data_IF_016829492905
#
_entry.id   IF_016829492905
#
_cell.length_a   1.000
_cell.length_b   1.000
_cell.length_c   1.000
_cell.angle_alpha   90.00
_cell.angle_beta   90.00
_cell.angle_gamma   90.00
#
_symmetry.space_group_name_H-M   'P 1'
#
loop_
_entity.id
_entity.type
_entity.pdbx_description
1 polymer ?
#
# COMPACT_ATOMS: atom_id res chain seq x y z
N UNK A 1 1.91 7.63 3.13
CA UNK A 1 1.83 6.65 3.87
C UNK A 1 2.81 7.40 5.14
N UNK A 2 1.90 7.29 6.53
CA UNK A 2 2.78 7.78 7.73
C UNK A 2 3.05 6.28 8.13
N UNK A 3 4.57 6.79 8.52
CA UNK A 3 5.38 5.82 8.95
C UNK A 3 7.10 6.24 8.61
N UNK A 4 8.00 6.00 9.57
CA UNK A 4 9.56 6.73 10.09
C UNK A 4 10.02 5.88 8.47
N UNK A 5 10.98 6.57 8.19
CA UNK A 5 11.70 6.18 6.93
C UNK A 5 12.85 5.59 7.47
N UNK A 6 13.07 4.40 5.84
CA UNK A 6 13.79 3.93 5.81
C UNK A 6 14.82 4.00 6.93
N UNK A 7 15.23 3.11 7.89
CA UNK A 7 16.46 2.83 8.92
C UNK A 7 17.51 1.98 8.67
N UNK A 8 18.85 2.38 8.57
CA UNK A 8 19.58 1.23 8.43
C UNK A 8 19.73 0.16 9.78
N UNK A 9 19.74 -1.27 8.92
CA UNK A 9 19.93 -2.02 10.43
C UNK A 9 18.55 -2.35 11.00
N UNK A 10 17.56 -2.00 10.80
CA UNK A 10 15.93 -1.95 11.22
C UNK A 10 15.11 -2.77 10.21
N UNK A 11 14.22 -3.28 10.58
CA UNK A 11 13.17 -3.97 9.63
C UNK A 11 12.31 -3.10 9.22
N UNK A 12 12.11 -2.87 8.01
CA UNK A 12 10.73 -2.12 7.27
C UNK A 12 9.65 -2.84 7.41
N UNK A 13 8.36 -2.06 8.03
CA UNK A 13 6.84 -3.47 7.95
C UNK A 13 5.99 -2.56 6.92
N UNK A 14 6.46 -1.74 6.09
CA UNK A 14 5.91 -0.90 5.77
C UNK A 14 5.26 -1.88 4.98
N UNK A 15 4.21 -1.99 4.66
CA UNK A 15 3.17 -2.56 3.91
C UNK A 15 2.16 -1.11 2.24
N UNK A 16 2.13 -1.83 1.93
CA UNK A 16 0.89 -0.99 0.56
C UNK A 16 0.31 -2.09 -0.18
N UNK A 17 -0.94 -1.81 -0.14
CA UNK A 17 -2.19 -2.31 -1.26
C UNK A 17 -2.47 -1.65 -2.16
N UNK A 18 -2.59 -2.87 -3.19
CA UNK A 18 -2.59 -2.20 -5.04
C UNK A 18 -4.58 -2.70 -5.05
N UNK A 19 -5.18 -1.83 -6.10
CA UNK A 19 -6.03 -2.48 -6.52
C UNK A 19 -6.67 -4.31 -7.29
N UNK A 20 -5.43 -4.32 -7.54
CA UNK A 20 -4.55 -5.43 -8.65
C UNK A 20 -4.26 -6.77 -6.91
N UNK A 21 -4.57 -6.48 -5.96
CA UNK A 21 -4.36 -7.25 -4.71
C UNK A 21 -5.71 -7.53 -4.19
N UNK A 22 -6.53 -6.92 -4.55
CA UNK A 22 -8.42 -6.93 -4.40
C UNK A 22 -9.22 -7.46 -5.57
N UNK A 23 -10.69 -8.62 -5.13
CA UNK A 23 -11.35 -8.72 -6.28
C UNK A 23 -12.34 -7.26 -6.84
N UNK A 24 -12.55 -7.55 -8.12
CA UNK A 24 -13.08 -6.09 -8.83
C UNK A 24 -14.17 -5.76 -8.06
N UNK A 25 -15.38 -4.40 -7.80
CA UNK A 25 -15.67 -4.05 -7.74
C UNK A 25 -17.64 -4.70 -8.78
N UNK A 26 -16.96 -5.18 -9.84
CA UNK A 26 -17.79 -5.62 -10.71
C UNK A 26 -18.35 -7.35 -10.20
N UNK A 27 -17.07 -7.57 -9.72
CA UNK A 27 -17.26 -9.01 -8.81
C UNK A 27 -18.03 -8.89 -7.90
N UNK A 28 -17.80 -8.09 -6.92
CA UNK A 28 -18.75 -8.06 -5.67
C UNK A 28 -19.82 -7.80 -6.04
N UNK A 29 -20.20 -6.88 -6.57
CA UNK A 29 -21.68 -6.66 -7.10
C UNK A 29 -22.23 -7.50 -7.69
N UNK A 30 -21.49 -8.52 -8.38
CA UNK A 30 -22.40 -10.04 -8.95
C UNK A 30 -22.81 -10.63 -7.98
N UNK A 31 -21.85 -11.02 -6.98
CA UNK A 31 -21.87 -11.80 -5.50
C UNK A 31 -22.99 -11.14 -4.94
N UNK A 32 -23.99 -9.72 -4.86
CA UNK A 32 -25.15 -8.87 -4.33
C UNK A 32 -23.89 -8.09 -3.12
N UNK A 33 -22.51 -8.57 -2.99
CA UNK A 33 -21.86 -7.69 -1.75
C UNK A 33 -21.76 -6.19 -2.23
N UNK A 34 -22.47 -5.27 -1.07
CA UNK A 34 -22.52 -4.09 -1.55
C UNK A 34 -22.09 -3.00 -0.67
N UNK A 35 -21.94 -3.91 0.47
CA UNK A 35 -21.22 -2.98 1.83
C UNK A 35 -19.89 -3.62 2.40
N UNK A 36 -19.12 -3.04 2.22
CA UNK A 36 -17.63 -3.22 3.38
C UNK A 36 -17.35 -2.50 4.00
N UNK A 37 -16.63 -3.31 5.51
CA UNK A 37 -16.86 -2.45 6.34
C UNK A 37 -15.11 -2.76 6.25
N UNK A 38 -14.48 -0.98 6.78
CA UNK A 38 -13.03 -1.00 6.86
C UNK A 38 -12.89 -0.86 8.35
N UNK A 39 -12.18 -1.92 9.29
CA UNK A 39 -11.50 -1.81 10.79
C UNK A 39 -10.42 -0.71 11.38
N UNK A 40 -10.80 0.57 11.06
CA UNK A 40 -10.15 1.71 11.04
C UNK A 40 -10.28 2.82 11.85
N UNK A 41 -10.05 3.24 12.54
CA UNK A 41 -10.00 5.01 12.59
C UNK A 41 -10.37 5.90 11.44
N UNK A 42 -9.50 5.68 10.29
CA UNK A 42 -9.21 6.28 8.94
C UNK A 42 -8.90 5.43 8.11
N UNK A 43 -9.47 6.14 6.72
CA UNK A 43 -9.38 4.95 5.64
C UNK A 43 -7.66 5.85 4.82
N UNK A 44 -6.49 4.80 5.24
CA UNK A 44 -5.26 4.66 4.91
C UNK A 44 -5.31 5.28 3.16
N UNK A 45 -3.99 6.20 2.54
CA UNK A 45 -4.35 6.64 1.16
C UNK A 45 -3.82 5.82 0.32
N UNK A 46 -3.17 4.26 0.45
CA UNK A 46 -3.24 3.09 -0.17
C UNK A 46 -5.02 2.77 -0.56
N UNK A 47 -5.43 2.40 0.98
CA UNK A 47 -6.82 2.22 0.93
C UNK A 47 -7.78 3.20 0.21
N UNK A 48 -7.70 3.95 0.04
CA UNK A 48 -8.11 4.99 -0.39
C UNK A 48 -8.43 4.70 -2.02
N UNK A 49 -7.25 4.45 -2.90
CA UNK A 49 -7.55 3.97 -3.78
C UNK A 49 -8.83 2.88 -4.69
N UNK A 50 -8.48 2.05 -3.20
CA UNK A 50 -9.25 0.68 -3.80
C UNK A 50 -10.99 1.24 -2.97
N UNK A 51 -10.91 1.80 -2.09
CA UNK A 51 -12.72 2.17 -1.84
C UNK A 51 -13.25 3.14 -2.61
N UNK A 52 -12.08 4.25 -3.13
CA UNK A 52 -12.91 4.64 -4.19
C UNK A 52 -13.51 3.98 -5.32
N UNK A 53 -12.93 3.29 -5.85
CA UNK A 53 -13.17 2.89 -6.73
C UNK A 53 -14.91 1.81 -6.57
N UNK A 54 -14.78 0.94 -5.29
CA UNK A 54 -15.99 0.26 -4.82
C UNK A 54 -16.78 1.31 -4.98
N UNK A 55 -16.93 2.50 -4.19
CA UNK A 55 -17.77 3.71 -4.21
C UNK A 55 -18.60 3.95 -5.39
N UNK A 56 -17.12 4.22 -6.79
CA UNK A 56 -17.62 4.79 -7.78
C UNK A 56 -18.66 3.92 -8.66
N UNK A 57 -18.62 2.20 -8.19
CA UNK A 57 -19.81 1.14 -8.38
C UNK A 57 -20.84 1.08 -7.51
N UNK A 58 -21.42 1.93 -6.78
CA UNK A 58 -21.96 2.05 -5.71
C UNK A 58 -22.03 1.03 -4.66
N UNK A 59 -20.99 0.56 -4.23
CA UNK A 59 -20.35 -0.39 -3.34
C UNK A 59 -20.26 1.41 -1.53
N UNK A 60 -21.12 0.72 -1.11
CA UNK A 60 -20.81 1.24 0.45
C UNK A 60 -19.42 1.23 1.21
N UNK A 61 -19.01 1.85 2.13
CA UNK A 61 -17.67 1.30 2.57
C UNK A 61 -18.18 2.04 3.96
N UNK A 62 -18.02 1.36 5.27
CA UNK A 62 -18.34 1.72 6.69
C UNK A 62 -16.90 1.89 7.11
N UNK A 63 -16.46 2.73 7.98
CA UNK A 63 -15.49 2.38 9.12
C UNK A 63 -16.11 2.04 10.36
N UNK A 64 -15.51 1.13 10.76
CA UNK A 64 -15.65 0.46 12.28
C UNK A 64 -14.39 1.02 13.09
N UNK A 65 -14.44 1.61 14.01
CA UNK A 65 -13.46 1.98 15.12
C UNK A 65 -13.32 1.11 15.96
N UNK A 66 -12.65 1.44 16.82
CA UNK A 66 -12.28 0.57 18.11
C UNK A 66 -13.11 0.72 19.36
N UNK A 67 -13.67 1.83 18.91
CA UNK A 67 -14.67 2.37 20.19
C UNK A 67 -15.93 2.11 19.90
N UNK A 68 -15.96 0.81 18.90
CA UNK A 68 -17.27 0.30 18.58
C UNK A 68 -18.42 1.18 17.47
N UNK A 69 -17.85 2.26 16.92
CA UNK A 69 -19.03 3.30 15.80
C UNK A 69 -18.63 2.77 14.62
N UNK A 70 -19.81 2.15 14.18
CA UNK A 70 -20.01 1.93 12.31
C UNK A 70 -20.42 3.46 11.93
N UNK A 71 -19.93 3.60 10.93
CA UNK A 71 -19.98 5.12 9.94
C UNK A 71 -20.24 5.06 8.25
N UNK A 72 -20.81 5.36 7.92
CA UNK A 72 -20.57 5.00 6.23
C UNK A 72 -19.69 6.27 5.79
N UNK A 73 -18.87 6.13 5.12
CA UNK A 73 -18.13 7.26 4.91
C UNK A 73 -17.78 7.81 3.41
N UNK A 74 -17.75 9.01 2.61
CA UNK A 74 -17.45 9.34 2.01
C UNK A 74 -15.52 8.83 1.58
N UNK A 75 -15.14 8.60 0.35
CA UNK A 75 -13.74 8.37 0.60
C UNK A 75 -13.43 9.08 -0.31
N UNK A 76 -12.63 9.85 0.00
CA UNK A 76 -11.67 11.26 -0.30
C UNK A 76 -11.07 10.53 -1.74
N UNK A 77 -11.23 11.42 -2.78
CA UNK A 77 -10.35 10.53 -4.29
C UNK A 77 -8.61 10.90 -3.67
N UNK A 78 -8.15 9.82 -4.03
CA UNK A 78 -6.85 10.34 -3.71
C UNK A 78 -5.82 10.90 -5.15
N UNK A 79 -5.03 11.61 -4.42
CA UNK A 79 -4.02 11.83 -5.85
C UNK A 79 -3.61 10.49 -6.94
N UNK A 80 -3.23 11.45 -7.99
CA UNK A 80 -3.20 10.29 -9.01
C UNK A 80 -4.25 8.71 -8.79
N UNK A 81 -5.45 9.09 -9.17
CA UNK A 81 -6.82 8.25 -9.05
C UNK A 81 -6.45 7.52 -10.61
N UNK A 82 -6.08 6.14 -10.45
CA UNK A 82 -6.19 5.50 -11.54
C UNK A 82 -5.24 5.75 -12.28
N UNK A 83 -4.34 6.11 -12.18
CA UNK A 83 -3.20 6.33 -12.62
C UNK A 83 -1.86 5.31 -12.39
N UNK A 84 -0.99 5.07 -13.45
CA UNK A 84 0.30 4.16 -13.39
C UNK A 84 0.85 4.53 -12.64
N UNK A 85 1.19 5.89 -12.32
CA UNK A 85 2.11 6.43 -11.72
C UNK A 85 2.42 6.60 -10.51
N UNK A 86 1.42 6.17 -9.98
CA UNK A 86 1.44 5.92 -7.80
C UNK A 86 1.82 5.07 -7.80
N UNK A 87 1.55 3.80 -8.52
CA UNK A 87 2.00 2.41 -8.31
C UNK A 87 3.80 2.17 -8.38
N UNK A 88 4.47 2.99 -9.14
CA UNK A 88 5.64 3.16 -9.36
C UNK A 88 6.40 3.81 -8.29
N UNK A 89 5.70 5.27 -8.01
CA UNK A 89 5.96 6.28 -6.93
C UNK A 89 6.28 5.24 -5.55
N UNK A 90 5.03 4.36 -5.35
CA UNK A 90 4.74 3.97 -4.06
C UNK A 90 6.39 2.52 -3.89
N UNK A 91 6.53 1.64 -5.02
CA UNK A 91 7.30 0.66 -5.34
C UNK A 91 8.77 1.50 -5.09
N UNK A 92 9.55 2.16 -5.72
CA UNK A 92 10.63 3.09 -5.17
C UNK A 92 11.04 3.37 -3.68
N UNK A 93 9.98 3.42 -2.74
CA UNK A 93 10.36 3.74 -1.51
C UNK A 93 9.91 2.44 -1.11
N UNK A 94 9.72 1.55 -0.99
CA UNK A 94 9.30 0.18 -0.20
C UNK A 94 10.76 -0.54 -0.16
N UNK A 95 10.72 -1.37 0.84
CA UNK A 95 11.88 -2.63 0.55
C UNK A 95 10.90 -3.70 0.38
N UNK A 96 11.57 -4.40 -0.92
CA UNK A 96 10.57 -5.43 -1.24
C UNK A 96 11.47 -6.93 -0.56
N UNK A 97 10.56 -7.92 -0.34
CA UNK A 97 11.15 -9.50 0.47
C UNK A 97 10.98 -10.50 -0.64
N UNK A 98 12.26 -11.23 -0.32
CA UNK A 98 12.66 -12.46 -1.09
C UNK A 98 10.68 -12.99 -1.58
N UNK A 99 9.74 -13.35 -1.57
CA UNK A 99 8.30 -13.52 -1.44
C UNK A 99 7.98 -13.08 -2.70
N UNK A 100 7.91 -11.44 -2.63
CA UNK A 100 7.71 -11.15 -3.79
C UNK A 100 6.66 -9.61 -3.05
N UNK A 101 6.21 -9.70 -1.62
CA UNK A 101 5.96 -8.68 -0.76
C UNK A 101 6.90 -7.23 -0.55
N UNK A 102 6.01 -6.59 0.11
CA UNK A 102 6.78 -5.18 1.05
C UNK A 102 7.12 -5.62 2.07
N UNK A 103 8.42 -5.13 2.93
CA UNK A 103 8.98 -5.32 4.00
C UNK A 103 9.90 -6.09 3.83
N UNK A 104 10.94 -5.08 4.89
CA UNK A 104 12.57 -6.10 4.57
C UNK A 104 13.63 -5.51 5.43
N UNK A 105 14.96 -5.88 6.00
CA UNK A 105 15.63 -5.64 6.60
C UNK A 105 16.47 -4.77 6.06
N UNK A 106 16.47 -3.41 6.18
CA UNK A 106 17.09 -2.33 5.25
C UNK A 106 18.10 -2.52 5.75
N UNK A 107 19.04 -2.85 4.64
CA UNK A 107 20.90 -2.86 4.63
C UNK A 107 21.78 -1.78 5.31
N UNK A 108 22.54 -2.19 6.51
CA UNK A 108 23.21 -1.36 7.13
C UNK A 108 24.57 -1.05 5.49
N UNK A 109 24.56 0.41 5.76
CA UNK A 109 25.84 0.98 5.14
C UNK A 109 26.83 -0.10 5.70
N UNK A 110 27.54 -1.27 5.54
CA UNK A 110 28.67 -1.52 4.75
C UNK A 110 30.06 -0.30 4.75
N UNK A 111 30.45 0.35 5.69
CA UNK A 111 31.51 0.69 5.43
C UNK A 111 32.23 -0.48 4.61
N UNK A 112 32.65 0.06 3.20
CA UNK A 112 33.49 -0.58 2.40
C UNK A 112 35.08 0.19 2.73
N UNK A 113 35.61 -1.05 3.52
CA UNK A 113 36.68 -1.33 3.56
C UNK A 113 37.11 -1.20 2.29
N UNK A 114 38.20 -0.08 1.92
CA UNK A 114 39.21 -0.66 0.67
C UNK A 114 39.44 -1.75 0.11
N UNK A 115 38.86 -1.54 -1.34
CA UNK A 115 39.21 -2.80 -2.19
C UNK A 115 39.09 -2.36 -3.43
N UNK A 116 40.72 -2.06 -3.80
CA UNK A 116 40.87 -1.80 -5.96
C UNK A 116 40.59 -1.84 -6.75
N UNK A 117 39.83 -1.30 -7.30
CA UNK A 117 39.37 -1.00 -8.90
C UNK A 117 40.45 -1.97 -9.44
N UNK A 118 39.84 -3.28 -10.21
CA UNK A 118 40.42 -3.23 -11.32
C UNK A 118 39.41 -3.34 -12.68
N UNK A 119 39.49 -3.17 -13.68
CA UNK A 119 38.74 -3.04 -14.67
C UNK A 119 39.34 -4.06 -15.67
N UNK A 120 38.26 -5.35 -15.71
CA UNK A 120 39.19 -6.51 -16.84
C UNK A 120 37.94 -6.42 -17.73
N UNK A 121 38.46 -5.43 -18.96
CA UNK A 121 38.21 -5.76 -20.51
C UNK A 121 37.81 -7.68 -20.89
N UNK A 122 37.81 -8.18 -21.21
CA UNK A 122 37.65 -9.39 -21.82
C UNK A 122 36.67 -10.46 -22.47
#
# INVERSE_FOLDING_TARGET
MKGAGKTPGKYDNRWCVFPQDMPSASFLLKEQIQNIIVYSDEIQNDLSHISRRYQEQGIKIHLYNCKGSLKEVAVVKPSYFKSLSYRFQVIMGLVRNTSGGFGGKVPEATQSGSGGRRFGMG
#
